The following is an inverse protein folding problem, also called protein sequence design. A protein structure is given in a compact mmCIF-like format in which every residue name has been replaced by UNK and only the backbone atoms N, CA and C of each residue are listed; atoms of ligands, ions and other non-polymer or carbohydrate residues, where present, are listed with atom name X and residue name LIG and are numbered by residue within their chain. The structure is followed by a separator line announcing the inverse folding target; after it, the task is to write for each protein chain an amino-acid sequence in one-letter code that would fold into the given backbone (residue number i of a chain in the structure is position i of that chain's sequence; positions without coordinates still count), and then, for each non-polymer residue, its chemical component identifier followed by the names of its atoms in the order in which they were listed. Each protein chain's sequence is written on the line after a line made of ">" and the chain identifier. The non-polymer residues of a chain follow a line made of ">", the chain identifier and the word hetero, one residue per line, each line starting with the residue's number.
data_IF_920913917911
#
_entry.id   IF_920913917911
#
_cell.length_a   1.000
_cell.length_b   1.000
_cell.length_c   1.000
_cell.angle_alpha   90.00
_cell.angle_beta   90.00
_cell.angle_gamma   90.00
#
_symmetry.space_group_name_H-M   'P 1'
#
loop_
_entity.id
_entity.type
_entity.pdbx_description
1 polymer ?
#
# COMPACT_ATOMS: atom_id res chain seq x y z
N UNK A 1 -10.95 -13.04 8.22
CA UNK A 1 -11.85 -13.00 8.63
C UNK A 1 -13.03 -12.17 9.71
N UNK A 2 -13.74 -11.04 8.28
CA UNK A 2 -14.48 -9.87 8.84
C UNK A 2 -15.76 -10.19 9.14
N UNK A 3 -16.37 -10.90 9.35
CA UNK A 3 -17.88 -11.35 9.46
C UNK A 3 -19.05 -10.86 10.75
N UNK A 4 -17.95 -10.03 11.65
CA UNK A 4 -18.82 -9.57 12.60
C UNK A 4 -18.83 -8.19 12.73
N UNK A 5 -18.81 -7.33 13.26
CA UNK A 5 -18.33 -5.63 13.40
C UNK A 5 -17.66 -5.93 13.91
N UNK A 6 -17.22 -6.69 14.94
CA UNK A 6 -16.27 -6.59 16.05
C UNK A 6 -14.42 -7.06 15.45
N UNK A 7 -15.23 -8.06 14.47
CA UNK A 7 -13.95 -8.58 13.91
C UNK A 7 -13.32 -8.04 12.86
N UNK A 8 -14.15 -7.05 12.19
CA UNK A 8 -13.91 -5.78 11.05
C UNK A 8 -12.59 -4.69 11.89
N UNK A 9 -13.24 -4.59 13.02
CA UNK A 9 -12.68 -3.14 14.21
C UNK A 9 -11.28 -3.69 14.45
N UNK A 10 -11.05 -5.03 15.06
CA UNK A 10 -10.26 -5.75 15.39
C UNK A 10 -9.49 -6.11 14.22
N UNK A 11 -9.25 -6.58 13.26
CA UNK A 11 -8.87 -6.54 11.34
C UNK A 11 -8.25 -5.34 11.43
N UNK A 12 -8.92 -4.17 11.52
CA UNK A 12 -8.53 -2.91 11.12
C UNK A 12 -7.40 -2.11 11.91
N UNK A 13 -7.29 -2.35 13.28
CA UNK A 13 -6.18 -1.78 14.68
C UNK A 13 -5.14 -3.07 14.30
N UNK A 14 -5.48 -4.09 13.79
CA UNK A 14 -4.06 -5.02 13.61
C UNK A 14 -3.21 -4.44 12.16
N UNK A 15 -4.03 -4.19 11.26
CA UNK A 15 -3.49 -3.94 10.43
C UNK A 15 -2.86 -2.40 10.61
N UNK A 16 -3.68 -1.50 11.24
CA UNK A 16 -2.76 -0.21 11.42
C UNK A 16 -1.40 -0.50 12.30
N UNK A 17 -2.01 -1.08 13.38
CA UNK A 17 -0.50 -1.51 13.66
C UNK A 17 0.81 -1.72 13.68
N UNK A 18 0.77 -2.51 12.82
CA UNK A 18 1.63 -3.07 11.28
C UNK A 18 2.06 -2.37 10.77
N UNK A 19 1.05 -1.49 9.81
CA UNK A 19 1.75 -0.34 9.02
C UNK A 19 2.15 0.88 9.52
N UNK A 20 1.88 0.77 10.89
CA UNK A 20 2.50 1.93 11.85
C UNK A 20 3.53 1.21 12.13
N UNK A 21 4.05 0.15 12.26
CA UNK A 21 5.23 -0.50 12.87
C UNK A 21 6.41 -0.49 12.01
N UNK A 22 6.10 -0.98 10.67
CA UNK A 22 6.82 -1.47 9.68
C UNK A 22 7.04 -0.28 8.50
N UNK A 23 6.27 0.70 8.57
CA UNK A 23 6.13 1.68 7.39
C UNK A 23 5.91 1.02 6.02
N UNK A 24 5.07 -0.21 5.86
CA UNK A 24 5.05 -1.15 4.91
C UNK A 24 3.27 -0.92 4.83
N UNK A 25 2.67 -0.55 3.52
CA UNK A 25 1.27 -0.87 3.59
C UNK A 25 0.97 -1.97 2.90
N UNK A 26 0.10 -3.33 3.89
CA UNK A 26 0.26 -4.52 3.50
C UNK A 26 -1.24 -4.01 2.12
N UNK A 27 -0.96 -5.25 1.04
CA UNK A 27 -1.84 -5.33 0.21
C UNK A 27 -2.12 -4.03 -1.03
N UNK A 28 -0.69 -3.96 -1.33
CA UNK A 28 -0.49 -3.30 -2.71
C UNK A 28 -0.39 -3.75 -3.96
N UNK A 29 -1.50 -4.21 -4.75
CA UNK A 29 -1.21 -5.10 -5.83
C UNK A 29 -0.10 -4.21 -6.98
N UNK A 30 0.11 -2.90 -7.05
CA UNK A 30 0.88 -2.13 -7.50
C UNK A 30 1.90 -2.89 -7.24
N UNK A 31 2.63 -2.78 -5.52
CA UNK A 31 3.78 -2.81 -5.40
C UNK A 31 4.15 -4.27 -5.88
N UNK A 32 3.39 -5.42 -6.03
CA UNK A 32 3.27 -6.67 -6.54
C UNK A 32 3.22 -6.54 -8.17
N UNK A 33 3.10 -5.93 -8.70
CA UNK A 33 2.71 -5.75 -10.33
C UNK A 33 4.17 -5.12 -10.76
N UNK A 34 4.79 -3.96 -9.86
CA UNK A 34 6.23 -3.60 -10.20
C UNK A 34 7.29 -4.47 -9.73
N UNK A 35 7.19 -5.42 -8.99
CA UNK A 35 8.00 -6.18 -8.61
C UNK A 35 8.11 -7.54 -9.04
N UNK A 36 6.89 -7.94 -9.96
CA UNK A 36 6.75 -8.92 -10.65
C UNK A 36 7.28 -8.54 -12.45
N UNK A 37 7.59 -7.29 -13.09
CA UNK A 37 7.69 -6.39 -13.42
C UNK A 37 6.64 -6.48 -14.72
N UNK A 38 5.09 -6.81 -14.04
CA UNK A 38 4.20 -6.14 -14.97
C UNK A 38 3.78 -5.18 -14.91
N UNK A 39 4.09 -4.14 -14.59
CA UNK A 39 4.39 -2.59 -15.00
C UNK A 39 5.49 -2.22 -14.55
N UNK A 40 5.91 -0.86 -15.46
CA UNK A 40 6.79 0.04 -15.07
C UNK A 40 7.03 0.95 -13.94
N UNK A 41 8.22 1.44 -14.15
CA UNK A 41 8.29 2.78 -13.04
C UNK A 41 7.46 3.72 -13.29
N UNK A 42 6.75 4.46 -14.45
CA UNK A 42 6.24 4.94 -15.23
C UNK A 42 4.87 5.11 -15.48
N UNK A 43 4.49 3.63 -15.08
CA UNK A 43 2.98 3.79 -14.64
C UNK A 43 3.06 3.28 -12.99
N UNK A 44 3.41 3.52 -12.29
CA UNK A 44 3.77 3.22 -10.70
C UNK A 44 4.07 4.21 -10.39
N UNK A 45 4.47 5.47 -11.07
CA UNK A 45 4.48 6.87 -10.86
C UNK A 45 3.45 7.58 -10.71
N UNK A 46 2.71 6.84 -11.86
CA UNK A 46 1.57 7.47 -12.30
C UNK A 46 0.11 7.44 -11.60
N UNK A 47 0.21 6.32 -10.69
CA UNK A 47 -0.82 5.47 -9.48
C UNK A 47 -0.08 6.47 -8.65
N UNK A 48 1.15 6.60 -8.16
CA UNK A 48 1.32 7.42 -7.06
C UNK A 48 0.86 8.67 -7.36
N UNK A 49 0.85 8.96 -8.38
CA UNK A 49 0.52 10.92 -8.42
C UNK A 49 -1.11 10.83 -8.23
N UNK A 50 -2.09 9.88 -8.44
CA UNK A 50 -3.56 9.92 -8.85
C UNK A 50 -3.22 9.80 -6.95
N UNK A 51 -2.77 9.52 -6.27
CA UNK A 51 -2.76 9.11 -4.93
C UNK A 51 -2.09 9.87 -4.24
N UNK A 52 -1.61 11.18 -4.58
CA UNK A 52 -0.53 11.64 -4.26
C UNK A 52 -0.49 12.51 -2.52
N UNK A 53 -2.13 12.76 -2.34
CA UNK A 53 -2.81 13.18 -1.38
C UNK A 53 -3.05 12.31 -0.06
N UNK A 54 -2.64 11.12 -0.53
CA UNK A 54 -2.52 9.66 1.06
C UNK A 54 -1.16 9.08 1.06
N UNK A 55 -1.20 8.41 2.01
CA UNK A 55 -0.36 7.69 2.65
C UNK A 55 0.29 6.64 1.74
N UNK A 56 -1.11 5.87 0.71
CA UNK A 56 -0.99 5.03 0.01
C UNK A 56 -0.22 5.97 -1.25
N UNK A 57 -0.18 6.67 -1.91
CA UNK A 57 0.50 7.77 -2.64
C UNK A 57 1.82 7.94 -2.86
N UNK A 58 1.90 8.34 -1.18
CA UNK A 58 3.35 8.48 -0.74
C UNK A 58 4.55 7.32 -0.71
N UNK A 59 3.80 6.27 0.07
CA UNK A 59 4.25 4.54 -0.37
C UNK A 59 4.31 4.24 -1.44
N UNK A 60 3.63 4.47 -3.10
CA UNK A 60 4.18 4.06 -4.12
C UNK A 60 5.13 4.98 -4.85
N UNK A 61 5.45 6.02 -4.40
CA UNK A 61 6.05 6.78 -4.96
C UNK A 61 7.53 6.54 -4.24
N UNK A 62 7.60 6.38 -3.24
CA UNK A 62 9.08 6.06 -2.29
C UNK A 62 9.02 4.28 -3.50
N UNK A 63 8.42 3.55 -3.25
CA UNK A 63 8.70 2.38 -4.00
C UNK A 63 9.42 2.41 -5.57
N UNK A 64 8.65 3.26 -6.29
CA UNK A 64 9.14 3.91 -7.42
C UNK A 64 10.49 4.43 -7.52
N UNK A 65 11.04 5.47 -6.22
CA UNK A 65 12.24 6.19 -6.43
C UNK A 65 13.48 5.16 -5.81
N UNK A 66 12.74 4.22 -5.49
CA UNK A 66 13.74 3.07 -5.46
C UNK A 66 14.40 2.68 -3.83
N UNK A 67 13.76 2.48 -2.58
CA UNK A 67 14.09 2.11 -1.56
C UNK A 67 15.34 1.00 -1.65
#
# INVERSE_FOLDING_TARGET
>A
DTGTHASLLDAGNFVRTLQERQGLQIGAPEEIAYRQGWIDRAALMAHARTFAKTCYGAFLARLAEGD
#
